data_IF_677418696685
#
_entry.id   IF_677418696685
#
_cell.length_a   1.000
_cell.length_b   1.000
_cell.length_c   1.000
_cell.angle_alpha   90.00
_cell.angle_beta   90.00
_cell.angle_gamma   90.00
#
_symmetry.space_group_name_H-M   'P 1'
#
loop_
_entity.id
_entity.type
_entity.pdbx_description
1 polymer ?
#
# COMPACT_ATOMS: atom_id res chain seq x y z
N UNK A 1 2.50 12.67 10.75
CA UNK A 1 1.35 13.60 10.72
C UNK A 1 2.01 15.24 10.39
N UNK A 2 2.84 16.04 10.68
CA UNK A 2 3.68 16.81 10.23
C UNK A 2 3.39 17.35 8.65
N UNK A 3 3.52 16.14 7.98
CA UNK A 3 3.22 16.57 6.44
C UNK A 3 1.70 17.87 6.04
N UNK A 4 1.16 16.44 6.99
CA UNK A 4 -0.44 17.17 6.80
C UNK A 4 -0.94 18.13 7.15
N UNK A 5 -0.63 18.16 8.56
CA UNK A 5 -0.36 19.88 9.26
C UNK A 5 0.27 21.03 8.38
N UNK A 6 1.22 20.43 7.72
CA UNK A 6 2.30 21.88 7.29
C UNK A 6 1.58 22.11 5.74
N UNK A 7 0.11 21.12 5.29
CA UNK A 7 -0.63 21.30 3.98
C UNK A 7 -1.93 21.49 4.30
N UNK A 8 -1.94 21.78 5.49
CA UNK A 8 -3.47 22.00 5.76
C UNK A 8 -4.22 20.22 5.29
N UNK A 9 -4.21 19.66 5.25
CA UNK A 9 -4.80 18.19 4.76
C UNK A 9 -5.54 17.54 6.13
N UNK A 10 -6.85 17.37 5.65
CA UNK A 10 -7.93 17.72 7.05
C UNK A 10 -7.73 15.94 7.04
N UNK A 11 -7.69 14.69 5.97
CA UNK A 11 -7.95 13.53 5.89
C UNK A 11 -6.94 12.87 5.73
N UNK A 12 -7.00 11.56 5.74
CA UNK A 12 -6.08 10.55 5.01
C UNK A 12 -7.30 9.27 4.51
N UNK A 13 -6.72 8.83 3.33
CA UNK A 13 -7.58 7.52 2.98
C UNK A 13 -6.87 6.64 3.09
N UNK A 14 -7.16 5.10 3.71
CA UNK A 14 -6.69 3.91 3.50
C UNK A 14 -7.58 3.02 3.25
N UNK A 15 -7.26 2.08 2.17
CA UNK A 15 -7.51 0.66 2.06
C UNK A 15 -7.07 -0.54 2.85
N UNK A 16 -8.50 -0.86 3.47
CA UNK A 16 -8.43 -2.10 3.97
C UNK A 16 -8.66 -3.70 3.17
N UNK A 17 -7.52 -4.40 3.38
CA UNK A 17 -7.49 -5.85 2.48
C UNK A 17 -8.71 -6.76 3.49
N UNK A 18 -8.15 -6.94 4.40
CA UNK A 18 -9.04 -8.06 5.76
C UNK A 18 -8.92 -7.06 7.06
N UNK A 19 -10.10 -7.82 7.60
CA UNK A 19 -10.42 -7.64 9.11
C UNK A 19 -9.06 -7.25 10.13
N UNK A 20 -8.19 -8.31 9.97
CA UNK A 20 -6.49 -8.09 10.74
C UNK A 20 -6.04 -6.65 10.23
N UNK A 21 -6.12 -6.01 9.40
CA UNK A 21 -5.74 -5.04 9.13
C UNK A 21 -6.10 -4.04 9.78
N UNK A 22 -7.32 -3.82 10.22
CA UNK A 22 -8.70 -2.91 11.08
C UNK A 22 -8.00 -2.50 12.09
N UNK A 23 -7.56 -3.43 13.00
CA UNK A 23 -7.19 -2.91 14.46
C UNK A 23 -6.05 -2.17 14.56
N UNK A 24 -5.20 -2.41 13.89
CA UNK A 24 -4.10 -1.57 14.18
C UNK A 24 -3.82 -0.47 13.28
N UNK A 25 -4.71 -0.31 12.37
CA UNK A 25 -5.03 0.99 11.70
C UNK A 25 -6.24 1.78 12.39
N UNK A 26 -6.75 1.12 12.87
CA UNK A 26 -8.17 2.03 13.18
C UNK A 26 -7.21 2.74 14.50
N UNK A 27 -6.26 1.65 15.18
CA UNK A 27 -5.28 2.69 16.79
C UNK A 27 -4.43 3.94 16.01
N UNK A 28 -3.97 3.83 15.32
CA UNK A 28 -3.06 4.83 14.48
C UNK A 28 -4.18 5.76 13.76
N UNK A 29 -5.59 5.17 13.26
CA UNK A 29 -6.82 6.44 12.75
C UNK A 29 -6.50 7.75 14.17
N UNK A 30 -6.81 6.80 15.18
CA UNK A 30 -7.19 7.68 16.47
C UNK A 30 -6.18 8.31 17.24
N UNK A 31 -4.80 8.13 17.10
CA UNK A 31 -4.11 8.72 17.74
C UNK A 31 -3.55 9.69 16.67
N UNK A 32 -3.94 10.02 15.55
CA UNK A 32 -3.73 10.96 14.29
C UNK A 32 -4.13 12.10 13.84
N UNK A 33 -5.64 11.61 14.80
CA UNK A 33 -6.85 12.34 14.84
C UNK A 33 -6.70 13.20 16.47
N UNK A 34 -6.16 12.39 17.47
CA UNK A 34 -5.83 12.95 18.38
C UNK A 34 -4.58 14.03 18.67
N UNK A 35 -3.70 13.70 17.64
CA UNK A 35 -2.37 14.72 17.64
C UNK A 35 -2.14 15.64 16.82
N UNK A 36 -3.39 15.94 15.97
CA UNK A 36 -3.32 16.41 14.39
C UNK A 36 -4.85 16.92 14.17
N UNK A 37 -5.93 16.35 14.35
CA UNK A 37 -7.13 17.03 13.91
C UNK A 37 -7.45 16.00 12.67
N UNK A 38 -6.29 14.97 12.34
CA UNK A 38 -6.39 14.91 10.79
C UNK A 38 -7.66 13.48 11.10
N UNK A 39 -8.85 13.36 10.39
CA UNK A 39 -9.31 12.18 9.81
C UNK A 39 -8.90 11.26 9.04
N UNK A 40 -9.11 9.87 9.53
CA UNK A 40 -9.08 8.63 8.37
C UNK A 40 -10.20 8.06 8.12
N UNK A 41 -10.20 8.16 6.81
CA UNK A 41 -11.30 7.38 5.95
C UNK A 41 -10.67 5.95 5.42
N UNK A 42 -11.67 5.22 5.63
CA UNK A 42 -11.27 3.57 5.24
C UNK A 42 -12.41 3.54 4.15
N UNK A 43 -11.37 2.46 3.21
CA UNK A 43 -12.28 2.06 2.44
C UNK A 43 -11.84 0.30 2.04
N UNK A 44 -13.06 -0.47 1.95
CA UNK A 44 -12.81 -1.55 1.59
C UNK A 44 -11.84 -2.10 0.37
N UNK A 45 -11.43 -2.75 0.04
CA UNK A 45 -10.44 -3.17 -0.88
C UNK A 45 -11.43 -4.35 -2.04
N UNK A 46 -11.24 -4.26 -2.94
CA UNK A 46 -11.94 -5.29 -3.87
C UNK A 46 -11.63 -6.47 -3.34
N UNK A 47 -12.16 -7.85 -2.89
CA UNK A 47 -11.84 -9.39 -2.60
C UNK A 47 -10.94 -9.68 -3.72
N UNK A 48 -10.83 -9.50 -4.80
CA UNK A 48 -9.74 -9.82 -5.84
C UNK A 48 -8.54 -9.24 -5.56
N UNK A 49 -8.35 -8.51 -4.96
CA UNK A 49 -7.18 -7.61 -4.47
C UNK A 49 -6.68 -7.82 -2.86
N UNK A 50 -7.35 -8.47 -2.06
CA UNK A 50 -7.10 -8.88 -1.03
C UNK A 50 -5.89 -9.53 -0.36
N UNK A 51 -5.25 -10.50 -1.54
CA UNK A 51 -4.18 -11.28 -1.45
C UNK A 51 -3.16 -10.84 -2.24
N UNK A 52 -3.30 -9.50 -2.23
CA UNK A 52 -2.13 -8.75 -3.57
C UNK A 52 -1.36 -8.01 -2.46
N UNK A 53 -0.04 -8.18 -2.44
CA UNK A 53 0.86 -7.43 -1.67
C UNK A 53 2.29 -7.19 -2.41
N UNK A 54 2.77 -6.00 -2.48
CA UNK A 54 3.92 -5.62 -3.22
C UNK A 54 5.20 -6.26 -2.84
N UNK A 55 4.98 -7.49 -1.71
CA UNK A 55 5.97 -8.14 -1.40
C UNK A 55 6.24 -9.60 -1.73
N UNK A 56 4.78 -9.92 -2.20
CA UNK A 56 4.08 -11.01 -2.98
C UNK A 56 4.59 -10.89 -4.11
N UNK A 57 4.04 -9.87 -4.70
CA UNK A 57 4.71 -9.86 -6.28
C UNK A 57 6.06 -9.25 -6.52
N UNK A 58 6.75 -8.67 -5.80
CA UNK A 58 8.19 -8.56 -5.77
C UNK A 58 9.07 -10.00 -5.77
N UNK A 59 8.16 -10.86 -4.77
CA UNK A 59 8.88 -12.31 -4.59
C UNK A 59 8.66 -13.33 -5.71
N UNK A 60 6.84 -13.23 -6.48
CA UNK A 60 7.21 -14.22 -7.94
C UNK A 60 8.00 -13.56 -8.69
N UNK A 61 8.02 -12.61 -8.42
CA UNK A 61 8.71 -11.98 -9.96
C UNK A 61 10.11 -12.07 -10.15
N UNK A 62 10.88 -11.89 -8.61
CA UNK A 62 12.33 -12.29 -8.36
C UNK A 62 12.50 -14.41 -8.71
N UNK A 63 11.09 -14.75 -8.22
CA UNK A 63 11.51 -16.50 -8.93
C UNK A 63 11.17 -16.60 -10.29
N UNK A 64 10.93 -15.61 -11.43
CA UNK A 64 10.41 -15.83 -12.69
C UNK A 64 9.17 -16.15 -12.92
N UNK A 65 8.44 -15.97 -12.06
CA UNK A 65 6.70 -15.79 -12.46
C UNK A 65 6.77 -14.64 -13.01
N UNK A 66 5.28 -14.74 -13.46
CA UNK A 66 4.31 -14.07 -14.23
C UNK A 66 3.59 -13.33 -13.21
N UNK A 67 4.08 -12.18 -13.33
CA UNK A 67 3.02 -10.55 -12.52
C UNK A 67 2.60 -9.76 -13.19
N UNK A 68 2.35 -9.73 -14.54
CA UNK A 68 1.99 -8.43 -15.37
C UNK A 68 0.42 -7.93 -15.32
N UNK A 69 -0.31 -9.41 -14.83
CA UNK A 69 -1.88 -9.04 -14.59
C UNK A 69 -1.96 -8.41 -13.23
N UNK A 70 -0.86 -7.97 -12.60
CA UNK A 70 -0.94 -7.52 -10.94
C UNK A 70 0.14 -6.02 -10.88
N UNK A 71 0.57 -5.59 -11.82
CA UNK A 71 0.87 -4.11 -11.61
C UNK A 71 0.32 -3.40 -12.82
N UNK A 72 0.50 -2.42 -12.75
CA UNK A 72 0.63 -1.32 -14.03
C UNK A 72 1.65 -1.30 -15.23
N UNK A 73 1.75 -1.23 -16.56
CA UNK A 73 3.02 -1.52 -17.07
C UNK A 73 4.14 -1.12 -17.04
N UNK A 74 4.04 0.59 -16.35
CA UNK A 74 5.18 1.31 -16.27
C UNK A 74 5.85 0.58 -14.50
N UNK A 75 5.10 -0.04 -14.04
CA UNK A 75 5.83 -0.55 -12.68
C UNK A 75 6.35 -1.92 -13.24
N UNK A 76 5.57 -2.66 -14.00
CA UNK A 76 6.31 -3.95 -14.46
C UNK A 76 7.57 -4.15 -15.17
N UNK A 77 7.82 -2.57 -15.90
CA UNK A 77 9.12 -2.43 -16.46
C UNK A 77 10.29 -2.51 -15.42
N UNK A 78 10.30 -1.04 -14.74
CA UNK A 78 10.79 -0.59 -14.01
C UNK A 78 11.12 -2.05 -12.89
N UNK A 79 10.52 -2.79 -12.22
CA UNK A 79 10.52 -3.62 -11.48
C UNK A 79 11.52 -4.50 -12.61
N UNK A 80 11.49 -5.36 -13.85
CA UNK A 80 12.24 -6.11 -14.18
C UNK A 80 13.27 -5.46 -14.48
N UNK A 81 13.46 -4.23 -14.89
CA UNK A 81 14.97 -3.26 -14.85
C UNK A 81 16.05 -4.10 -13.42
N UNK A 82 15.03 -3.62 -12.34
CA UNK A 82 15.71 -3.47 -10.99
C UNK A 82 16.01 -5.24 -10.74
N UNK A 83 15.58 -5.95 -11.12
CA UNK A 83 15.73 -7.83 -10.86
C UNK A 83 16.57 -8.14 -11.30
N UNK A 84 17.46 -7.63 -13.17
CA UNK A 84 18.51 -7.66 -13.84
C UNK A 84 19.47 -7.22 -13.36
N UNK A 85 19.16 -6.22 -12.69
CA UNK A 85 20.34 -4.85 -12.14
C UNK A 85 20.89 -5.72 -10.83
N UNK A 86 20.04 -6.27 -10.04
CA UNK A 86 20.75 -7.51 -9.16
C UNK A 86 21.30 -8.59 -9.37
N UNK A 87 21.12 -9.34 -10.66
CA UNK A 87 21.44 -10.18 -10.93
C UNK A 87 22.85 -10.60 -11.89
N UNK A 88 23.35 -9.00 -12.08
CA UNK A 88 24.62 -8.08 -12.50
C UNK A 88 25.76 -8.17 -11.90
#
# INVERSE_FOLDING_TARGET
>A
MEYCKAHDIPAIVKGLRAVSDFDYELQMAQMNHQLAGIETVFISTSPQYSFLSSSLVKEIAKYGGDVSAHVPPNVLTELVARLKAEMS
#
